data_IF_204004918988
#
_entry.id   IF_204004918988
#
_cell.length_a   1.000
_cell.length_b   1.000
_cell.length_c   1.000
_cell.angle_alpha   90.00
_cell.angle_beta   90.00
_cell.angle_gamma   90.00
#
_symmetry.space_group_name_H-M   'P 1'
#
loop_
_entity.id
_entity.type
_entity.pdbx_description
1 polymer ?
#
# COMPACT_ATOMS: atom_id res chain seq x y z
N UNK A 1 17.48 0.32 -23.68
CA UNK A 1 16.67 1.37 -22.90
C UNK A 1 17.25 1.52 -21.93
N UNK A 2 17.74 0.97 -21.04
CA UNK A 2 18.56 0.67 -19.84
C UNK A 2 19.41 1.68 -19.64
N UNK A 3 20.36 1.92 -20.51
CA UNK A 3 21.65 3.02 -20.42
C UNK A 3 21.03 4.21 -20.43
N UNK A 4 20.08 4.53 -20.90
CA UNK A 4 19.29 5.98 -21.13
C UNK A 4 18.58 6.74 -19.69
N UNK A 5 17.81 5.58 -19.66
CA UNK A 5 17.43 6.02 -17.95
C UNK A 5 18.72 6.27 -17.10
N UNK A 6 19.58 5.33 -16.41
CA UNK A 6 20.79 6.14 -16.23
C UNK A 6 21.52 6.77 -16.22
N UNK A 7 21.57 6.82 -16.80
CA UNK A 7 22.62 8.62 -17.87
C UNK A 7 21.81 9.71 -17.61
N UNK A 8 20.52 9.41 -17.72
CA UNK A 8 19.81 10.30 -16.96
C UNK A 8 19.77 11.19 -15.59
N UNK A 9 19.53 9.82 -14.78
CA UNK A 9 19.42 9.53 -13.55
C UNK A 9 21.08 10.38 -12.85
N UNK A 10 22.08 9.81 -13.48
CA UNK A 10 23.49 10.06 -13.36
C UNK A 10 23.96 11.75 -13.52
N UNK A 11 23.30 12.10 -14.98
CA UNK A 11 23.52 13.76 -15.31
C UNK A 11 22.74 14.29 -14.16
N UNK A 12 21.38 14.38 -13.84
CA UNK A 12 20.96 14.55 -12.69
C UNK A 12 20.85 14.68 -11.33
N UNK A 13 21.96 13.72 -10.83
CA UNK A 13 22.68 13.64 -9.86
C UNK A 13 23.80 14.65 -10.14
N UNK A 14 24.59 14.78 -10.60
CA UNK A 14 25.95 15.31 -11.13
C UNK A 14 25.35 17.23 -11.03
N UNK A 15 23.93 17.60 -11.42
CA UNK A 15 23.54 18.66 -11.51
C UNK A 15 22.87 19.24 -10.63
N UNK A 16 22.88 18.12 -9.40
CA UNK A 16 22.38 18.17 -8.09
C UNK A 16 23.73 18.62 -7.36
N UNK A 17 24.68 17.86 -7.43
CA UNK A 17 25.65 17.60 -6.95
C UNK A 17 26.53 19.18 -6.87
N UNK A 18 26.09 19.82 -8.21
CA UNK A 18 26.53 21.07 -8.70
C UNK A 18 25.92 22.06 -8.32
N UNK A 19 24.89 22.05 -8.20
CA UNK A 19 23.73 23.52 -7.97
C UNK A 19 24.10 23.08 -6.02
N UNK A 20 24.24 21.93 -5.41
CA UNK A 20 24.29 21.80 -4.02
C UNK A 20 25.99 22.76 -3.29
N UNK A 21 26.65 22.09 -4.69
CA UNK A 21 28.02 22.91 -4.15
C UNK A 21 28.01 24.63 -4.14
N UNK A 22 27.37 25.10 -5.23
CA UNK A 22 26.91 26.57 -6.10
C UNK A 22 26.04 27.24 -4.20
N UNK A 23 25.05 26.35 -4.13
CA UNK A 23 24.67 27.04 -3.05
C UNK A 23 24.71 26.70 -1.68
N UNK A 24 26.00 26.04 -1.30
CA UNK A 24 26.52 25.89 -0.08
C UNK A 24 25.41 24.86 1.04
N UNK A 25 26.30 24.56 1.85
CA UNK A 25 25.61 23.43 3.15
C UNK A 25 24.88 24.40 3.91
N UNK A 26 24.76 25.68 4.22
CA UNK A 26 24.15 26.51 4.73
C UNK A 26 22.63 26.62 4.45
N UNK A 27 22.76 27.23 3.39
CA UNK A 27 21.67 27.64 2.39
C UNK A 27 20.85 26.20 2.18
N UNK A 28 20.87 24.98 1.69
CA UNK A 28 20.84 23.72 1.25
C UNK A 28 20.11 23.25 2.59
N UNK A 29 20.39 23.15 3.76
CA UNK A 29 19.98 22.81 5.00
C UNK A 29 18.29 24.11 5.48
N UNK A 30 18.83 25.41 5.40
CA UNK A 30 17.86 26.61 5.44
C UNK A 30 16.12 25.86 4.94
N UNK A 31 17.10 25.66 3.51
CA UNK A 31 16.01 25.67 2.73
C UNK A 31 14.98 23.96 2.59
N UNK A 32 16.18 23.16 3.16
CA UNK A 32 15.16 21.64 3.42
C UNK A 32 14.47 21.55 5.10
N UNK A 33 14.84 22.44 6.07
CA UNK A 33 14.03 23.17 7.50
C UNK A 33 12.94 23.74 6.49
N UNK A 34 12.74 25.12 5.87
CA UNK A 34 11.76 25.64 5.33
C UNK A 34 10.51 24.64 4.85
N UNK A 35 10.97 23.46 4.16
CA UNK A 35 10.47 22.52 3.77
C UNK A 35 9.64 22.01 4.87
N UNK A 36 10.30 21.31 5.83
CA UNK A 36 9.37 21.23 6.54
C UNK A 36 8.59 21.82 8.22
N UNK A 37 9.05 22.91 7.68
CA UNK A 37 8.78 24.62 8.85
C UNK A 37 6.73 24.70 7.60
N UNK A 38 7.04 24.78 6.68
CA UNK A 38 6.09 24.87 5.62
C UNK A 38 4.88 24.03 5.62
N UNK A 39 5.50 22.79 5.59
CA UNK A 39 4.53 21.41 5.80
C UNK A 39 3.80 22.01 7.48
N UNK A 40 4.33 21.39 8.19
CA UNK A 40 3.90 21.95 10.29
C UNK A 40 2.55 23.00 9.80
N UNK A 41 3.19 24.20 8.85
CA UNK A 41 1.89 25.58 8.80
C UNK A 41 1.18 25.47 7.99
N UNK A 42 1.28 24.57 7.12
CA UNK A 42 0.22 24.07 6.36
C UNK A 42 -0.62 23.25 7.01
N UNK A 43 -0.59 22.24 7.54
CA UNK A 43 -1.55 21.36 8.60
C UNK A 43 -2.67 22.10 9.46
N UNK A 44 -1.51 23.17 9.99
CA UNK A 44 -2.74 24.41 10.83
C UNK A 44 -2.95 25.58 10.02
N UNK A 45 -3.09 26.15 8.69
CA UNK A 45 -3.80 26.93 8.10
C UNK A 45 -4.49 26.44 6.86
N UNK A 46 -4.18 25.26 6.50
CA UNK A 46 -5.00 24.33 5.39
C UNK A 46 -6.46 24.41 5.16
N UNK A 47 -6.93 24.10 7.02
CA UNK A 47 -8.45 23.89 7.75
C UNK A 47 -9.05 25.35 7.62
N UNK A 48 -8.40 26.73 7.94
CA UNK A 48 -8.61 27.60 8.25
C UNK A 48 -9.44 28.14 6.70
N UNK A 49 -8.34 28.51 6.14
CA UNK A 49 -8.45 28.51 4.44
C UNK A 49 -9.22 27.85 4.15
N UNK A 50 -9.32 26.46 4.10
CA UNK A 50 -10.57 25.90 3.21
C UNK A 50 -11.77 25.92 3.85
N UNK A 51 -12.06 26.06 4.93
CA UNK A 51 -14.00 26.86 5.85
C UNK A 51 -14.15 28.44 5.28
N UNK A 52 -12.80 29.18 5.29
CA UNK A 52 -13.60 30.18 4.49
C UNK A 52 -14.10 30.37 2.94
N UNK A 53 -13.08 28.77 2.10
CA UNK A 53 -13.15 29.08 0.67
C UNK A 53 -14.66 28.40 0.64
N UNK A 54 -14.84 27.27 1.64
CA UNK A 54 -16.30 27.01 1.38
C UNK A 54 -17.32 28.11 1.73
N UNK A 55 -17.18 29.01 2.84
CA UNK A 55 -18.25 30.25 3.13
C UNK A 55 -18.57 30.95 1.60
N UNK A 56 -17.54 31.03 0.72
CA UNK A 56 -17.75 31.62 -0.94
C UNK A 56 -18.20 30.57 -1.98
N UNK A 57 -18.78 29.43 -1.53
CA UNK A 57 -19.15 28.09 -1.86
C UNK A 57 -18.41 27.62 -2.38
N UNK A 58 -17.07 27.25 -2.33
CA UNK A 58 -16.85 25.85 -2.39
C UNK A 58 -16.53 25.09 -1.57
N UNK A 59 -17.65 24.31 -2.18
CA UNK A 59 -18.34 23.06 -1.14
C UNK A 59 -17.75 21.70 -1.39
N UNK A 60 -17.42 21.37 -3.14
CA UNK A 60 -16.79 20.42 -3.19
C UNK A 60 -16.14 19.23 -2.57
N UNK A 61 -16.01 18.48 -2.85
CA UNK A 61 -14.88 17.45 -1.83
C UNK A 61 -13.41 17.66 -2.32
N UNK A 62 -13.30 17.57 -4.10
CA UNK A 62 -11.72 18.19 -4.78
C UNK A 62 -11.84 19.78 -4.74
N UNK A 63 -12.53 20.72 -4.76
CA UNK A 63 -12.34 22.18 -4.74
C UNK A 63 -12.02 22.24 -3.12
N UNK A 64 -11.79 21.47 -2.14
CA UNK A 64 -11.46 21.57 -0.62
C UNK A 64 -10.04 21.08 -0.33
N UNK A 65 -10.04 19.77 -0.83
CA UNK A 65 -9.18 18.97 -1.51
C UNK A 65 -7.70 19.87 -2.10
N UNK A 66 -8.06 20.46 -3.61
CA UNK A 66 -7.41 21.17 -4.33
C UNK A 66 -6.79 22.70 -3.66
N UNK A 67 -8.38 23.46 -2.71
CA UNK A 67 -7.84 24.08 -1.59
C UNK A 67 -6.50 23.80 -0.63
N UNK A 68 -7.10 22.76 -0.43
CA UNK A 68 -5.96 22.29 1.05
C UNK A 68 -4.18 22.14 0.47
N UNK A 69 -4.66 21.21 -1.27
CA UNK A 69 -2.96 21.11 -1.44
C UNK A 69 -2.33 22.34 -2.23
N UNK A 70 -2.79 23.51 -2.45
CA UNK A 70 -2.43 24.37 -2.84
C UNK A 70 -1.88 25.71 -1.21
N UNK A 71 -2.83 25.69 -0.23
CA UNK A 71 -2.06 26.43 0.84
C UNK A 71 -1.03 25.06 1.08
N UNK A 72 -0.73 24.08 0.93
CA UNK A 72 0.01 23.22 1.50
C UNK A 72 1.44 23.56 0.49
N UNK A 73 1.43 23.58 -0.52
CA UNK A 73 2.48 24.10 -1.48
C UNK A 73 3.11 25.46 -1.57
N UNK A 74 2.09 26.46 -1.04
CA UNK A 74 2.45 27.92 -0.96
C UNK A 74 3.25 27.91 0.72
N UNK A 75 2.94 27.52 1.60
CA UNK A 75 3.29 27.32 3.07
C UNK A 75 4.81 26.85 2.71
N UNK A 76 5.17 25.65 1.84
CA UNK A 76 6.62 25.28 2.16
C UNK A 76 7.06 25.92 0.81
N UNK A 77 6.85 26.75 -0.25
CA UNK A 77 7.39 27.42 -1.34
C UNK A 77 7.80 28.98 -0.32
N UNK A 78 6.90 29.27 0.30
CA UNK A 78 7.16 30.86 1.13
C UNK A 78 8.44 30.27 2.21
N UNK A 79 8.28 29.36 3.09
CA UNK A 79 8.99 29.13 4.02
C UNK A 79 10.45 28.60 3.40
N UNK A 80 10.86 28.09 2.57
CA UNK A 80 12.01 27.38 2.13
C UNK A 80 12.61 28.60 1.26
N UNK A 81 11.78 29.35 0.90
CA UNK A 81 12.29 30.95 -0.10
C UNK A 81 13.04 31.55 1.23
N UNK A 82 12.10 31.87 2.15
CA UNK A 82 12.81 32.87 3.30
C UNK A 82 13.39 32.46 4.43
N UNK A 83 13.95 31.77 4.37
CA UNK A 83 15.12 30.48 4.96
C UNK A 83 16.09 30.74 4.30
N UNK A 84 16.14 30.20 3.04
CA UNK A 84 16.86 29.78 2.38
C UNK A 84 17.18 31.51 2.00
N UNK A 85 17.02 32.60 1.97
CA UNK A 85 17.69 33.93 1.53
C UNK A 85 17.93 34.17 2.73
N UNK A 86 17.54 33.96 4.06
CA UNK A 86 18.29 34.08 5.23
C UNK A 86 19.19 33.46 5.08
N UNK A 87 19.45 32.48 5.13
CA UNK A 87 20.71 31.70 5.09
C UNK A 87 21.75 32.23 4.10
N UNK A 88 21.08 32.52 3.00
CA UNK A 88 22.08 33.26 1.91
C UNK A 88 22.89 34.69 2.55
N UNK A 89 22.35 35.52 3.02
CA UNK A 89 22.56 36.31 3.77
C UNK A 89 23.77 36.29 4.61
N UNK A 90 23.66 35.43 5.44
CA UNK A 90 24.59 34.58 6.50
C UNK A 90 25.20 34.47 5.63
N UNK A 91 26.00 33.61 4.76
CA UNK A 91 26.78 32.77 4.39
C UNK A 91 27.68 33.74 3.50
N UNK A 92 26.69 34.96 3.00
CA UNK A 92 27.99 35.96 2.46
C UNK A 92 28.67 36.55 3.75
N UNK A 93 28.26 36.96 4.75
CA UNK A 93 28.81 37.34 6.15
C UNK A 93 30.12 36.54 6.52
N UNK A 94 29.85 35.15 6.77
CA UNK A 94 30.31 34.21 7.27
C UNK A 94 31.16 33.39 6.31
N UNK A 95 31.32 33.63 5.27
CA UNK A 95 32.12 32.97 4.03
C UNK A 95 33.87 33.85 3.58
N UNK A 96 33.94 34.77 4.47
CA UNK A 96 34.83 35.93 3.81
C UNK A 96 36.10 34.63 4.15
N UNK A 97 36.34 33.67 5.24
CA UNK A 97 37.13 32.86 4.93
C UNK A 97 37.20 31.81 3.92
N UNK A 98 38.55 31.65 3.20
CA UNK A 98 38.73 30.67 1.73
C UNK A 98 37.86 29.01 2.39
N UNK A 99 38.76 28.95 3.32
CA UNK A 99 38.31 27.80 4.06
C UNK A 99 37.06 27.47 4.84
N UNK A 100 36.19 28.51 5.22
CA UNK A 100 34.66 28.07 5.65
C UNK A 100 34.02 27.47 4.66
N UNK A 101 33.97 28.65 3.10
CA UNK A 101 33.57 28.51 2.09
C UNK A 101 33.51 27.41 1.24
N UNK A 102 35.06 26.80 1.30
CA UNK A 102 35.48 25.49 0.81
C UNK A 102 34.33 24.44 1.44
N UNK A 103 34.34 24.38 3.02
CA UNK A 103 33.91 23.26 3.46
C UNK A 103 32.39 23.45 3.34
N UNK A 104 31.48 24.53 3.32
CA UNK A 104 30.62 25.02 3.11
C UNK A 104 29.86 24.52 1.62
N UNK A 105 30.50 24.71 0.82
CA UNK A 105 30.34 24.05 -0.01
C UNK A 105 30.51 22.56 -0.68
N UNK A 106 31.54 22.02 -0.62
CA UNK A 106 31.85 20.41 -0.15
C UNK A 106 29.87 20.09 1.05
N UNK A 107 30.16 20.76 1.92
CA UNK A 107 28.79 19.80 2.54
C UNK A 107 27.26 20.15 1.80
N UNK A 108 27.56 21.18 0.92
CA UNK A 108 26.51 21.20 0.03
C UNK A 108 26.47 20.47 -1.41
N UNK A 109 27.04 20.52 -2.01
CA UNK A 109 27.31 19.20 -2.75
C UNK A 109 26.88 18.23 -2.49
N UNK A 110 27.38 17.25 -0.74
CA UNK A 110 26.94 16.41 -0.45
C UNK A 110 25.63 16.02 -0.41
N UNK A 111 25.02 17.11 0.31
CA UNK A 111 23.43 17.41 0.89
C UNK A 111 22.75 17.23 -0.39
N UNK A 112 23.23 18.27 -1.86
CA UNK A 112 23.16 17.92 -2.94
C UNK A 112 22.57 16.09 -3.23
N UNK A 113 23.86 15.58 -3.66
CA UNK A 113 23.82 14.20 -3.73
C UNK A 113 22.94 13.47 -2.52
N UNK A 114 22.61 13.74 -1.31
CA UNK A 114 21.79 12.66 -0.73
C UNK A 114 20.47 13.38 -1.29
N UNK A 115 19.50 14.64 -1.25
CA UNK A 115 18.47 15.04 -1.88
C UNK A 115 18.18 14.47 -2.99
N UNK A 116 19.17 14.55 -3.87
CA UNK A 116 19.19 13.62 -5.30
C UNK A 116 18.60 12.06 -5.31
N UNK A 117 19.51 11.75 -4.23
CA UNK A 117 19.05 9.89 -4.42
C UNK A 117 18.09 9.74 -3.30
N UNK A 118 17.23 10.51 -2.52
CA UNK A 118 16.17 10.58 -1.73
C UNK A 118 15.16 10.57 -2.83
N UNK A 119 15.25 11.61 -3.56
CA UNK A 119 14.10 12.10 -5.26
C UNK A 119 13.80 10.65 -5.67
N UNK A 120 14.99 10.17 -5.96
CA UNK A 120 15.10 9.75 -7.06
C UNK A 120 14.48 7.83 -6.41
N UNK A 121 15.45 8.38 -5.24
CA UNK A 121 14.64 6.46 -4.41
C UNK A 121 13.52 6.23 -4.18
N UNK A 122 12.58 7.66 -3.81
CA UNK A 122 10.85 8.18 -3.95
C UNK A 122 10.35 7.92 -4.93
N UNK A 123 10.63 8.40 -6.39
CA UNK A 123 10.25 8.29 -7.52
C UNK A 123 10.26 6.89 -7.52
N UNK A 124 11.15 6.06 -7.33
CA UNK A 124 11.07 4.77 -7.92
C UNK A 124 10.62 4.34 -7.39
N UNK A 125 10.63 3.83 -6.06
CA UNK A 125 9.21 3.57 -5.23
C UNK A 125 7.82 4.00 -5.72
N UNK A 126 7.45 4.87 -5.85
CA UNK A 126 6.13 5.51 -6.40
C UNK A 126 6.01 5.00 -8.54
N UNK A 127 7.08 4.62 -8.78
CA UNK A 127 6.42 4.13 -10.38
C UNK A 127 6.79 2.71 -9.65
N UNK A 128 7.05 1.76 -8.60
CA UNK A 128 6.82 0.33 -8.35
C UNK A 128 5.50 0.49 -8.09
N UNK A 129 5.05 1.23 -6.79
CA UNK A 129 3.51 0.67 -7.04
C UNK A 129 2.39 1.30 -7.56
N UNK A 130 2.57 2.07 -8.27
CA UNK A 130 1.71 2.21 -9.67
C UNK A 130 1.26 0.97 -10.45
N UNK A 131 1.63 -0.36 -10.48
CA UNK A 131 1.56 -1.29 -10.70
C UNK A 131 1.52 -1.53 -12.45
N UNK A 132 1.99 -0.25 -12.80
CA UNK A 132 2.00 -0.24 -14.59
C UNK A 132 3.76 -1.24 -14.63
N UNK A 133 3.07 -2.19 -15.42
CA UNK A 133 4.00 -2.69 -16.29
C UNK A 133 5.58 -2.23 -16.82
N UNK A 134 5.24 -1.21 -17.20
CA UNK A 134 6.28 -0.67 -18.48
C UNK A 134 7.08 0.27 -17.44
N UNK A 135 6.45 1.01 -16.46
CA UNK A 135 6.94 1.71 -15.52
C UNK A 135 8.20 0.78 -14.49
N UNK A 136 7.22 -0.43 -14.12
CA UNK A 136 8.09 -1.25 -13.40
C UNK A 136 9.35 -1.61 -13.73
N UNK A 137 9.27 -2.03 -15.61
CA UNK A 137 10.30 -2.79 -16.12
C UNK A 137 11.49 -1.16 -16.45
N UNK A 138 11.32 -0.12 -16.35
CA UNK A 138 12.25 1.00 -16.53
C UNK A 138 12.61 1.25 -15.02
N UNK A 139 12.14 1.05 -13.90
CA UNK A 139 12.84 1.04 -12.78
C UNK A 139 13.50 -0.01 -12.30
N UNK A 140 13.17 -1.45 -12.76
CA UNK A 140 13.59 -2.91 -12.41
C UNK A 140 14.89 -3.14 -13.45
N UNK A 141 14.93 -2.16 -14.19
CA UNK A 141 16.22 -1.85 -15.02
C UNK A 141 17.48 -1.14 -15.36
N UNK A 142 17.06 -0.27 -14.01
CA UNK A 142 18.01 1.23 -13.24
C UNK A 142 18.73 0.62 -12.51
N UNK A 143 20.27 0.31 -12.68
CA UNK A 143 21.49 -0.32 -11.66
C UNK A 143 21.41 1.35 -10.37
N UNK A 144 20.48 2.44 -11.19
CA UNK A 144 20.94 3.64 -10.07
C UNK A 144 19.81 3.30 -8.92
N UNK A 145 18.52 3.00 -9.66
CA UNK A 145 17.35 2.80 -8.59
C UNK A 145 17.95 1.53 -8.13
N UNK A 146 18.10 0.36 -8.53
CA UNK A 146 18.31 -0.80 -7.79
C UNK A 146 19.67 -0.64 -6.80
N UNK A 147 20.72 0.17 -6.49
CA UNK A 147 21.33 0.56 -6.07
C UNK A 147 20.96 1.24 -4.60
N UNK A 148 20.09 2.22 -5.17
CA UNK A 148 19.60 2.92 -4.02
C UNK A 148 18.55 2.53 -2.92
N UNK A 149 18.25 1.13 -3.62
CA UNK A 149 16.89 0.40 -2.52
C UNK A 149 17.82 -0.48 -2.15
N UNK A 150 18.87 -0.68 -2.28
CA UNK A 150 19.81 -2.17 -1.75
C UNK A 150 20.71 -1.43 -0.17
N UNK A 151 20.89 0.54 -0.26
CA UNK A 151 21.42 0.61 0.48
C UNK A 151 20.40 1.63 1.56
N UNK A 152 19.09 1.28 1.34
CA UNK A 152 18.26 2.37 1.85
C UNK A 152 17.67 1.54 3.15
N UNK A 153 17.84 1.90 4.38
CA UNK A 153 17.27 1.04 5.63
C UNK A 153 15.97 0.68 5.23
N UNK A 154 15.17 1.33 4.35
CA UNK A 154 13.75 0.30 3.91
C UNK A 154 13.50 0.80 2.46
N UNK A 155 12.56 -0.52 2.32
CA UNK A 155 11.64 -0.37 0.75
C UNK A 155 11.36 1.27 0.38
N UNK A 156 11.66 1.51 -0.40
CA UNK A 156 10.69 2.92 -0.85
C UNK A 156 9.39 2.87 -0.80
N UNK A 157 8.66 1.96 -1.38
CA UNK A 157 7.40 0.95 -1.67
C UNK A 157 7.22 0.92 0.50
N UNK A 158 7.71 0.65 1.00
CA UNK A 158 7.50 0.56 2.08
C UNK A 158 6.95 1.92 3.07
N UNK A 159 8.17 3.11 2.45
CA UNK A 159 8.41 4.14 2.91
C UNK A 159 6.70 5.11 2.75
N UNK A 160 6.84 4.83 1.11
CA UNK A 160 5.35 5.53 0.16
C UNK A 160 4.16 4.74 1.18
N UNK A 161 4.41 3.64 1.63
CA UNK A 161 3.11 2.88 2.22
C UNK A 161 2.76 3.65 3.38
N UNK A 162 3.96 3.40 4.09
CA UNK A 162 4.06 4.43 5.45
C UNK A 162 3.08 5.70 5.54
N UNK A 163 3.69 6.59 4.24
CA UNK A 163 3.43 8.08 4.31
C UNK A 163 1.35 7.74 3.76
N UNK A 164 1.23 7.00 2.56
CA UNK A 164 -0.01 6.64 2.64
C UNK A 164 -0.94 6.14 3.52
N UNK A 165 -0.38 5.11 4.54
CA UNK A 165 -1.31 4.85 5.84
C UNK A 165 -0.98 6.07 6.84
N UNK A 166 -0.57 7.35 6.69
CA UNK A 166 -0.53 8.79 7.50
C UNK A 166 -1.36 9.58 6.87
N UNK A 167 -1.83 9.64 5.48
CA UNK A 167 -2.70 10.05 4.57
C UNK A 167 -4.14 9.55 4.48
N UNK A 168 -4.04 8.11 5.09
CA UNK A 168 -5.51 7.85 5.34
C UNK A 168 -6.13 6.72 4.09
N UNK A 169 -5.89 5.39 4.25
CA UNK A 169 -7.30 4.69 3.88
C UNK A 169 -6.99 4.49 2.88
N UNK A 170 -6.42 4.58 1.49
CA UNK A 170 -6.71 4.40 -0.39
C UNK A 170 -6.20 2.94 0.12
N UNK A 171 -7.53 2.05 0.09
CA UNK A 171 -7.71 0.74 -0.35
C UNK A 171 -7.99 -0.45 0.55
N UNK A 172 -8.39 0.10 1.46
CA UNK A 172 -8.94 -0.90 2.30
C UNK A 172 -10.25 -0.40 3.09
N UNK A 173 -11.95 -1.53 2.58
CA UNK A 173 -12.85 -0.98 2.98
C UNK A 173 -12.90 -0.58 4.79
N UNK A 174 -14.12 0.13 4.62
CA UNK A 174 -14.12 0.38 6.16
C UNK A 174 -15.22 -0.82 6.69
N UNK A 175 -14.57 -1.23 8.08
CA UNK A 175 -15.19 -2.81 8.90
C UNK A 175 -16.41 -2.12 9.53
N UNK A 176 -16.41 -1.04 9.82
CA UNK A 176 -17.77 -0.09 11.29
C UNK A 176 -18.10 0.59 10.04
N UNK A 177 -19.24 0.70 10.22
CA UNK A 177 -19.96 1.98 9.34
C UNK A 177 -20.06 3.11 10.62
N UNK A 178 -20.34 2.95 11.86
CA UNK A 178 -20.80 4.17 12.72
C UNK A 178 -20.58 4.06 14.28
N UNK A 179 -19.29 3.34 14.39
CA UNK A 179 -18.77 3.04 15.39
C UNK A 179 -17.46 3.46 16.08
N UNK A 180 -16.90 3.89 16.93
CA UNK A 180 -16.00 3.47 17.48
C UNK A 180 -15.60 2.02 17.46
N UNK A 181 -14.04 1.71 16.88
CA UNK A 181 -13.47 0.10 17.35
C UNK A 181 -13.28 -0.18 18.55
N UNK A 182 -14.16 -0.99 18.53
CA UNK A 182 -13.87 -2.33 20.16
C UNK A 182 -13.09 -3.28 19.72
N UNK A 183 -11.77 -2.74 20.30
CA UNK A 183 -10.37 -3.87 19.71
C UNK A 183 -10.17 -4.26 21.45
N UNK A 184 -10.46 -6.15 20.99
CA UNK A 184 -10.31 -6.58 22.46
C UNK A 184 -8.79 -7.32 22.67
N UNK A 185 -8.52 -6.82 23.68
CA UNK A 185 -6.74 -7.51 24.16
C UNK A 185 -7.02 -8.71 24.29
N UNK A 186 -5.67 -9.36 23.13
CA UNK A 186 -5.24 -10.15 22.83
C UNK A 186 -3.66 -10.67 23.54
N UNK A 187 -3.29 -11.59 23.60
CA UNK A 187 -1.79 -11.63 23.55
C UNK A 187 -1.34 -11.64 22.13
N UNK A 188 -0.11 -11.79 22.14
CA UNK A 188 0.67 -11.42 20.76
C UNK A 188 0.52 -13.02 20.37
N UNK A 189 1.08 -12.58 18.92
CA UNK A 189 1.26 -13.56 18.41
C UNK A 189 2.61 -14.68 18.40
N UNK A 190 2.65 -15.76 18.30
CA UNK A 190 3.57 -16.87 18.79
C UNK A 190 4.60 -16.83 17.52
N UNK A 191 5.73 -16.29 18.19
CA UNK A 191 7.28 -15.72 17.31
C UNK A 191 7.51 -16.88 16.15
N UNK A 192 6.73 -17.81 16.02
CA UNK A 192 7.23 -19.19 14.55
C UNK A 192 6.19 -18.75 14.24
N UNK A 193 6.18 -19.44 12.76
CA UNK A 193 5.21 -20.45 11.76
C UNK A 193 5.23 -21.35 11.73
N UNK A 194 4.38 -22.59 11.82
CA UNK A 194 4.10 -23.76 11.90
C UNK A 194 5.03 -24.27 10.38
N UNK A 195 5.82 -25.22 10.03
CA UNK A 195 6.02 -25.81 8.93
C UNK A 195 5.00 -26.51 8.06
N UNK A 196 3.65 -26.98 8.91
CA UNK A 196 2.80 -26.97 7.80
C UNK A 196 2.18 -25.81 7.42
N UNK A 197 2.08 -24.93 7.94
CA UNK A 197 1.94 -23.46 7.27
C UNK A 197 3.17 -23.10 5.97
N UNK A 198 3.91 -23.58 5.74
CA UNK A 198 4.93 -23.33 4.89
C UNK A 198 4.46 -24.52 3.37
N UNK A 199 4.15 -25.51 4.11
CA UNK A 199 4.09 -26.64 3.34
C UNK A 199 2.16 -26.49 2.47
N UNK A 200 1.15 -25.85 2.97
CA UNK A 200 0.11 -25.28 2.30
C UNK A 200 0.69 -23.75 1.55
N UNK A 201 1.26 -23.02 2.03
CA UNK A 201 2.05 -21.90 0.90
C UNK A 201 1.70 -22.31 0.22
N UNK A 202 2.59 -23.36 -0.72
CA UNK A 202 1.91 -23.46 -2.40
C UNK A 202 0.96 -23.29 -2.79
N UNK A 203 0.06 -23.26 -2.18
CA UNK A 203 -1.89 -23.25 -2.85
C UNK A 203 -2.19 -21.96 -2.28
N UNK A 204 -1.30 -20.47 -2.01
CA UNK A 204 -1.37 -19.04 -2.12
C UNK A 204 -0.98 -18.42 -3.60
N UNK A 205 -1.85 -17.45 -4.07
CA UNK A 205 -1.74 -17.23 -5.13
C UNK A 205 -1.49 -15.57 -5.23
N UNK A 206 -1.03 -14.89 -5.93
CA UNK A 206 -1.03 -13.29 -6.47
C UNK A 206 -1.84 -12.56 -7.51
N UNK A 207 -2.48 -11.78 -7.01
CA UNK A 207 -3.62 -11.26 -8.18
C UNK A 207 -3.43 -10.17 -8.15
N UNK A 208 -3.20 -9.74 -9.65
CA UNK A 208 -3.49 -8.65 -10.37
C UNK A 208 -4.73 -8.48 -11.38
N UNK A 209 -5.00 -7.60 -10.53
CA UNK A 209 -6.44 -6.61 -11.76
C UNK A 209 -5.78 -5.46 -12.27
N UNK A 210 -6.52 -5.47 -13.59
CA UNK A 210 -6.69 -4.08 -14.21
C UNK A 210 -7.93 -3.99 -14.85
N UNK A 211 -8.45 -2.11 -14.03
CA UNK A 211 -9.25 -1.62 -14.56
C UNK A 211 -9.43 -0.18 -15.06
N UNK A 212 -9.19 -0.08 -16.51
CA UNK A 212 -8.82 1.26 -17.00
C UNK A 212 -9.61 2.24 -17.06
N UNK A 213 -10.94 1.62 -16.86
CA UNK A 213 -12.47 2.66 -16.80
C UNK A 213 -12.40 3.24 -15.92
N UNK A 214 -11.42 2.66 -14.59
CA UNK A 214 -11.78 3.18 -13.07
C UNK A 214 -9.92 3.91 -13.19
N UNK A 215 -9.06 3.86 -13.59
CA UNK A 215 -7.88 4.25 -13.62
C UNK A 215 -7.32 3.74 -12.50
N UNK A 216 -7.68 2.45 -12.11
CA UNK A 216 -6.84 1.97 -11.36
C UNK A 216 -6.38 0.17 -11.69
N UNK A 217 -5.35 -0.06 -11.23
CA UNK A 217 -4.81 -1.10 -10.87
C UNK A 217 -5.10 -1.57 -9.83
N UNK A 218 -5.41 -3.19 -9.25
CA UNK A 218 -5.27 -3.60 -8.25
C UNK A 218 -4.53 -5.11 -8.04
N UNK A 219 -4.24 -4.70 -6.43
CA UNK A 219 -3.29 -6.16 -6.53
C UNK A 219 -3.24 -7.03 -4.98
N UNK A 220 -3.47 -8.53 -5.41
CA UNK A 220 -4.00 -8.91 -3.91
C UNK A 220 -3.36 -10.41 -3.83
N UNK A 221 -4.06 -10.96 -2.73
CA UNK A 221 -3.89 -12.24 -2.28
C UNK A 221 -4.94 -13.37 -2.96
N UNK A 222 -4.63 -14.36 -3.23
CA UNK A 222 -6.13 -15.78 -3.50
C UNK A 222 -5.50 -16.74 -2.97
N UNK A 223 -6.50 -17.72 -3.06
CA UNK A 223 -5.86 -19.41 -2.62
C UNK A 223 -6.64 -20.50 -3.14
N UNK A 224 -6.05 -21.46 -3.77
CA UNK A 224 -7.23 -22.24 -4.52
C UNK A 224 -7.72 -23.28 -3.59
N UNK A 225 -9.07 -22.93 -4.05
CA UNK A 225 -10.13 -23.98 -3.27
C UNK A 225 -10.68 -24.72 -3.72
N UNK A 226 -10.51 -25.23 -5.08
CA UNK A 226 -11.04 -26.45 -5.83
C UNK A 226 -9.86 -26.46 -7.12
N UNK A 227 -9.93 -27.62 -8.18
CA UNK A 227 -9.15 -27.60 -8.90
C UNK A 227 -9.47 -26.07 -10.06
N UNK A 228 -8.81 -25.72 -10.42
CA UNK A 228 -8.44 -24.20 -10.82
C UNK A 228 -9.65 -23.28 -10.64
N UNK A 229 -9.75 -23.43 -9.02
CA UNK A 229 -10.84 -22.39 -8.50
C UNK A 229 -9.76 -21.51 -7.81
N UNK A 230 -10.09 -20.60 -7.57
CA UNK A 230 -9.14 -19.42 -6.37
C UNK A 230 -10.51 -18.37 -5.79
N UNK A 231 -10.26 -18.83 -4.46
CA UNK A 231 -10.94 -17.58 -3.54
C UNK A 231 -10.03 -16.09 -3.69
N UNK A 232 -10.57 -15.55 -3.57
CA UNK A 232 -10.23 -13.47 -3.36
C UNK A 232 -10.73 -12.64 -2.60
N UNK A 233 -10.63 -11.82 -2.68
CA UNK A 233 -11.74 -10.40 -2.39
C UNK A 233 -12.89 -10.08 -3.73
N UNK A 234 -13.81 -9.33 -2.68
CA UNK A 234 -13.94 -8.75 -4.68
C UNK A 234 -13.59 -7.47 -4.65
N UNK A 235 -13.42 -6.92 -3.94
CA UNK A 235 -12.73 -5.48 -4.00
C UNK A 235 -11.37 -5.56 -4.71
N UNK A 236 -10.83 -6.79 -4.61
CA UNK A 236 -9.32 -7.18 -5.90
C UNK A 236 -9.64 -7.03 -6.89
N UNK A 237 -10.57 -7.24 -7.33
CA UNK A 237 -11.20 -7.40 -8.86
C UNK A 237 -12.32 -6.69 -9.13
N UNK A 238 -12.53 -5.47 -8.50
CA UNK A 238 -14.05 -4.28 -9.11
C UNK A 238 -13.55 -3.53 -9.90
N UNK A 239 -14.43 -3.62 -10.55
CA UNK A 239 -14.34 -3.00 -12.10
C UNK A 239 -13.42 -3.41 -13.20
N UNK A 240 -12.62 -4.40 -12.82
CA UNK A 240 -11.65 -4.85 -13.90
C UNK A 240 -12.09 -4.98 -14.82
N UNK A 241 -10.82 -4.81 -15.95
CA UNK A 241 -11.40 -5.77 -17.38
C UNK A 241 -10.69 -7.20 -17.87
N UNK A 242 -9.41 -6.80 -17.09
CA UNK A 242 -8.42 -8.34 -17.11
C UNK A 242 -8.17 -8.83 -15.38
N UNK A 243 -8.04 -9.66 -15.86
CA UNK A 243 -7.23 -10.26 -14.53
C UNK A 243 -6.46 -11.44 -14.33
N UNK A 244 -5.70 -11.32 -13.80
CA UNK A 244 -4.29 -12.54 -13.98
C UNK A 244 -4.00 -12.87 -12.79
N UNK A 245 -3.17 -14.25 -12.48
CA UNK A 245 -3.35 -14.77 -11.69
C UNK A 245 -1.66 -15.26 -11.40
N UNK A 246 -0.55 -15.17 -10.53
CA UNK A 246 0.70 -15.65 -10.13
C UNK A 246 0.86 -16.52 -9.37
N UNK A 247 1.28 -18.15 -9.38
CA UNK A 247 1.62 -18.46 -8.47
C UNK A 247 2.71 -18.59 -7.97
N UNK A 248 3.17 -18.44 -6.48
CA UNK A 248 4.05 -18.25 -6.10
C UNK A 248 4.80 -16.69 -6.25
N UNK A 249 3.78 -15.72 -6.78
CA UNK A 249 3.90 -14.51 -6.74
C UNK A 249 5.05 -14.08 -7.67
N UNK A 250 5.71 -15.11 -8.53
CA UNK A 250 6.48 -15.07 -9.91
C UNK A 250 6.51 -16.06 -11.11
N UNK A 251 6.97 -15.56 -12.19
CA UNK A 251 6.66 -16.33 -13.80
C UNK A 251 5.58 -15.72 -13.72
N UNK A 252 4.83 -16.90 -15.11
CA UNK A 252 3.92 -16.40 -15.98
C UNK A 252 2.35 -15.31 -15.39
N UNK A 253 1.87 -14.66 -16.05
CA UNK A 253 0.77 -13.77 -15.92
C UNK A 253 -0.45 -15.55 -16.14
N UNK A 254 -0.65 -15.81 -15.50
CA UNK A 254 -2.26 -16.72 -15.76
C UNK A 254 -3.59 -16.03 -15.88
N UNK A 255 -3.94 -15.79 -17.45
CA UNK A 255 -5.51 -14.98 -17.36
C UNK A 255 -6.92 -15.85 -16.75
N UNK A 256 -7.30 -14.95 -15.89
CA UNK A 256 -8.20 -15.74 -14.56
C UNK A 256 -9.63 -15.15 -15.34
N UNK A 257 -10.63 -15.78 -15.11
CA UNK A 257 -11.66 -15.32 -15.02
C UNK A 257 -12.79 -15.58 -14.33
N UNK A 258 -13.48 -14.47 -14.32
CA UNK A 258 -14.31 -14.17 -12.79
C UNK A 258 -15.48 -14.73 -13.20
N UNK A 259 -15.82 -16.14 -11.93
CA UNK A 259 -16.73 -16.88 -11.80
C UNK A 259 -17.68 -16.73 -11.00
N UNK A 260 -17.82 -15.69 -9.48
CA UNK A 260 -18.38 -15.20 -8.54
C UNK A 260 -18.07 -14.32 -8.30
N UNK A 261 -19.08 -13.52 -8.02
CA UNK A 261 -18.26 -12.24 -7.21
C UNK A 261 -19.60 -11.44 -6.33
N UNK A 262 -19.49 -11.67 -5.32
CA UNK A 262 -20.70 -11.26 -3.80
C UNK A 262 -19.71 -9.90 -3.59
N UNK A 263 -20.37 -8.79 -3.71
CA UNK A 263 -19.98 -7.30 -2.79
C UNK A 263 -20.64 -7.07 -1.82
N UNK A 264 -21.24 -7.64 -1.24
CA UNK A 264 -21.84 -7.84 0.06
C UNK A 264 -20.77 -8.71 1.12
N UNK A 265 -20.31 -9.66 0.85
CA UNK A 265 -19.19 -10.34 1.65
C UNK A 265 -18.02 -10.03 1.32
N UNK A 266 -17.75 -9.12 -0.29
CA UNK A 266 -16.28 -9.03 -0.37
C UNK A 266 -15.58 -10.64 -1.00
N UNK A 267 -16.33 -11.20 -1.77
CA UNK A 267 -15.82 -12.48 -2.09
C UNK A 267 -15.40 -12.48 -3.66
N UNK A 268 -14.46 -12.90 -4.05
CA UNK A 268 -14.68 -13.48 -5.59
C UNK A 268 -14.32 -14.89 -6.10
N UNK A 269 -14.58 -16.20 -6.61
CA UNK A 269 -14.01 -16.67 -7.01
C UNK A 269 -13.61 -17.09 -8.47
N UNK A 270 -12.51 -16.84 -9.00
CA UNK A 270 -11.77 -17.47 -10.14
C UNK A 270 -11.42 -18.65 -10.87
N UNK A 271 -11.88 -18.45 -12.11
CA UNK A 271 -11.25 -19.73 -12.62
C UNK A 271 -9.86 -19.59 -13.62
N UNK A 272 -9.49 -20.55 -13.23
CA UNK A 272 -7.69 -19.93 -13.94
C UNK A 272 -7.45 -22.19 -14.71
N UNK A 273 -8.09 -21.87 -15.51
CA UNK A 273 -7.76 -23.39 -16.22
C UNK A 273 -6.03 -24.74 -16.42
N UNK A 274 -6.14 -25.28 -15.95
CA UNK A 274 -4.80 -25.79 -15.69
C UNK A 274 -3.63 -24.94 -14.86
N UNK A 275 -4.34 -24.59 -13.34
CA UNK A 275 -3.50 -23.90 -12.77
C UNK A 275 -2.04 -24.86 -12.45
N UNK A 276 -2.44 -25.87 -11.92
CA UNK A 276 -1.41 -27.05 -11.76
C UNK A 276 -1.22 -26.71 -10.43
N UNK A 277 -1.80 -26.27 -9.68
CA UNK A 277 -1.61 -26.34 -7.86
C UNK A 277 -2.73 -26.62 -7.27
N UNK A 278 -2.29 -27.70 -6.28
CA UNK A 278 -3.54 -28.25 -5.45
C UNK A 278 -4.00 -27.65 -4.39
N UNK A 279 -5.40 -27.72 -4.49
CA UNK A 279 -6.38 -27.02 -3.31
C UNK A 279 -5.68 -26.83 -2.03
N UNK A 280 -6.35 -26.19 -1.28
CA UNK A 280 -5.92 -26.34 0.19
C UNK A 280 -6.76 -26.84 1.29
N UNK A 281 -6.99 -27.34 1.89
CA UNK A 281 -7.98 -27.80 3.43
C UNK A 281 -8.43 -27.03 3.91
N UNK A 282 -10.03 -27.09 4.20
CA UNK A 282 -10.76 -26.48 5.19
C UNK A 282 -10.43 -26.61 6.33
N UNK A 283 -9.93 -25.94 7.20
CA UNK A 283 -9.93 -25.88 9.11
C UNK A 283 -11.52 -26.52 8.90
N UNK A 284 -11.58 -25.92 10.39
CA UNK A 284 -12.82 -25.27 11.38
C UNK A 284 -12.55 -23.89 12.45
N UNK A 285 -13.15 -23.38 12.41
CA UNK A 285 -13.28 -22.12 12.55
C UNK A 285 -12.73 -21.83 14.13
N UNK A 286 -12.30 -20.59 14.61
CA UNK A 286 -11.27 -20.39 15.66
C UNK A 286 -11.66 -19.96 16.24
N UNK A 287 -11.57 -19.99 17.92
CA UNK A 287 -12.06 -19.75 18.83
C UNK A 287 -11.27 -18.28 19.55
N UNK A 288 -11.66 -17.49 20.20
CA UNK A 288 -10.86 -16.82 20.54
C UNK A 288 -9.07 -16.91 21.50
N UNK A 289 -8.27 -16.76 21.37
CA UNK A 289 -6.66 -16.50 21.15
C UNK A 289 -6.39 -17.70 20.67
N UNK A 290 -6.90 -17.88 19.92
CA UNK A 290 -6.39 -19.11 18.52
C UNK A 290 -4.83 -18.23 17.97
N UNK A 291 -3.94 -19.30 17.81
CA UNK A 291 -2.89 -19.25 17.28
C UNK A 291 -3.53 -18.96 15.60
N UNK A 292 -3.01 -17.94 14.68
CA UNK A 292 -3.35 -18.20 13.67
C UNK A 292 -2.13 -17.38 12.85
N UNK A 293 -2.24 -17.87 11.21
CA UNK A 293 -1.23 -17.25 9.88
C UNK A 293 -1.63 -16.32 8.88
N UNK A 294 -1.49 -15.49 9.04
CA UNK A 294 -2.25 -14.68 7.39
C UNK A 294 -1.14 -15.40 6.43
N UNK A 295 -1.46 -14.97 5.32
CA UNK A 295 -0.40 -15.49 4.39
C UNK A 295 -0.65 -14.50 3.07
N UNK A 296 0.29 -14.36 2.31
CA UNK A 296 -0.13 -13.39 1.23
C UNK A 296 0.88 -12.30 0.66
N UNK A 297 0.90 -11.68 -0.70
CA UNK A 297 1.82 -10.61 -1.24
C UNK A 297 1.59 -9.52 -0.99
N UNK A 298 1.94 -8.99 0.37
CA UNK A 298 2.07 -7.63 0.80
C UNK A 298 3.10 -6.46 0.00
N UNK A 299 2.24 -4.98 -0.43
CA UNK A 299 3.01 -4.23 -0.63
C UNK A 299 3.53 -4.52 -2.45
N UNK A 300 2.55 -5.45 -3.19
CA UNK A 300 3.01 -6.30 -4.23
C UNK A 300 4.68 -7.06 -4.68
N UNK A 301 4.99 -7.42 -3.35
CA UNK A 301 6.17 -8.00 -2.95
C UNK A 301 5.97 -8.91 -2.84
N UNK A 302 7.12 -9.86 -2.21
CA UNK A 302 7.55 -11.34 -2.15
C UNK A 302 6.35 -12.18 -1.67
N UNK A 303 6.33 -12.90 -1.70
CA UNK A 303 5.17 -13.68 -0.73
C UNK A 303 5.32 -14.22 0.95
N UNK A 304 4.95 -13.55 2.23
CA UNK A 304 5.10 -13.65 2.82
C UNK A 304 3.95 -14.60 3.60
N UNK A 305 4.44 -14.97 4.79
CA UNK A 305 3.95 -15.77 6.03
C UNK A 305 3.93 -14.83 7.43
N UNK A 306 3.05 -14.11 8.04
CA UNK A 306 2.84 -13.08 9.30
C UNK A 306 2.18 -13.92 10.14
N UNK A 307 2.59 -14.25 11.65
CA UNK A 307 1.93 -14.79 12.73
C UNK A 307 0.48 -13.82 12.99
N UNK A 308 -0.55 -14.55 13.16
CA UNK A 308 -1.25 -13.50 14.11
C UNK A 308 -2.52 -14.59 14.83
N UNK A 309 -3.10 -13.87 15.81
CA UNK A 309 -3.86 -14.47 16.97
C UNK A 309 -5.09 -13.98 16.75
N UNK A 310 -6.19 -14.70 17.00
CA UNK A 310 -7.54 -14.34 17.26
C UNK A 310 -7.44 -13.69 18.28
N UNK A 311 -8.30 -12.20 18.58
CA UNK A 311 -8.57 -11.96 19.52
C UNK A 311 -9.91 -12.06 20.10
N UNK A 312 -10.83 -11.79 18.81
CA UNK A 312 -12.58 -12.61 19.28
C UNK A 312 -13.06 -12.62 17.81
N UNK A 313 -14.04 -13.33 17.88
CA UNK A 313 -15.29 -13.15 16.58
C UNK A 313 -16.13 -12.75 16.78
N UNK A 314 -16.80 -11.79 15.87
CA UNK A 314 -17.68 -10.71 15.65
C UNK A 314 -18.36 -10.82 14.89
N UNK A 315 -19.62 -9.93 14.81
CA UNK A 315 -20.84 -10.45 13.87
C UNK A 315 -20.83 -8.34 13.31
N UNK A 316 -19.53 -7.88 12.97
CA UNK A 316 -19.57 -6.49 12.32
C UNK A 316 -20.14 -5.96 11.53
N UNK A 317 -21.01 -4.95 11.58
CA UNK A 317 -21.93 -4.53 10.63
C UNK A 317 -21.01 -2.94 9.59
N UNK A 318 -20.70 -3.00 8.92
CA UNK A 318 -20.09 -2.04 8.04
C UNK A 318 -20.39 -2.07 6.44
N UNK A 319 -19.99 -1.05 5.32
CA UNK A 319 -20.64 -0.80 4.21
C UNK A 319 -20.36 -2.26 3.59
N UNK A 320 -20.99 -2.45 2.69
CA UNK A 320 -20.49 -3.29 0.87
C UNK A 320 -19.19 -2.29 0.60
N UNK A 321 -18.83 -3.21 -0.34
CA UNK A 321 -17.30 -2.58 -1.20
C UNK A 321 -17.76 -1.52 -2.38
N UNK A 322 -18.96 -1.23 -2.27
CA UNK A 322 -18.73 0.21 -2.49
C UNK A 322 -19.17 1.14 -1.96
N UNK A 323 -19.15 1.12 -0.58
CA UNK A 323 -20.30 2.26 0.58
C UNK A 323 -21.63 2.73 0.21
N UNK A 324 -21.96 1.81 -0.19
CA UNK A 324 -23.39 1.59 -0.37
C UNK A 324 -24.92 1.47 0.41
N UNK A 325 -24.45 -0.08 1.05
CA UNK A 325 -25.37 -0.81 1.56
C UNK A 325 -24.56 -0.90 3.01
N UNK A 326 -25.68 -1.05 4.39
CA UNK A 326 -24.92 -1.94 5.52
C UNK A 326 -24.77 -3.48 5.31
N UNK A 327 -23.54 -4.30 5.26
CA UNK A 327 -23.46 -5.27 5.53
C UNK A 327 -23.38 -6.23 6.82
N UNK A 328 -23.58 -6.82 7.42
CA UNK A 328 -23.12 -7.69 8.83
C UNK A 328 -22.42 -8.57 8.17
N UNK A 329 -21.03 -9.05 8.63
CA UNK A 329 -20.68 -9.97 8.14
C UNK A 329 -20.14 -11.18 9.96
N UNK A 330 -19.72 -12.30 9.51
CA UNK A 330 -18.72 -12.81 10.70
C UNK A 330 -17.77 -12.72 10.63
N UNK A 331 -16.46 -11.89 11.51
CA UNK A 331 -15.68 -11.84 11.24
C UNK A 331 -14.15 -12.43 12.54
N UNK A 332 -13.23 -12.97 12.25
CA UNK A 332 -12.34 -12.85 13.40
C UNK A 332 -11.48 -11.05 12.83
N UNK A 333 -11.51 -10.75 14.75
CA UNK A 333 -10.30 -9.46 14.57
C UNK A 333 -8.96 -10.50 15.22
N UNK A 334 -8.35 -10.01 14.65
CA UNK A 334 -7.02 -10.86 14.12
C UNK A 334 -5.81 -9.12 15.23
N UNK A 335 -4.72 -9.93 16.34
CA UNK A 335 -4.07 -9.27 16.47
C UNK A 335 -2.48 -10.04 15.93
N UNK A 336 -1.86 -9.01 14.91
CA UNK A 336 -1.05 -8.88 13.80
C UNK A 336 -1.14 -8.30 12.98
N UNK A 337 0.07 -8.44 11.85
CA UNK A 337 0.07 -7.22 11.17
C UNK A 337 -0.40 -7.93 9.93
N UNK A 338 -1.61 -6.89 9.22
CA UNK A 338 -2.07 -7.23 8.08
C UNK A 338 -1.53 -5.73 7.16
N UNK A 339 -1.08 -6.13 5.56
CA UNK A 339 -0.99 -4.89 4.71
C UNK A 339 -1.56 -5.05 3.27
N UNK A 340 -1.79 -4.25 3.01
CA UNK A 340 -2.00 -4.15 1.76
C UNK A 340 -1.86 -4.89 0.78
N UNK A 341 -2.44 -5.58 0.03
CA UNK A 341 -1.76 -7.34 -0.55
C UNK A 341 -2.39 -8.30 -0.27
N UNK A 342 -2.49 -8.20 1.36
CA UNK A 342 -2.74 -9.53 1.98
C UNK A 342 -4.11 -10.06 1.68
N UNK A 343 -5.41 -8.84 1.03
CA UNK A 343 -6.21 -9.27 1.14
C UNK A 343 -6.99 -9.93 -0.22
N UNK A 344 -7.93 -11.07 -0.02
CA UNK A 344 -8.08 -12.47 -0.11
C UNK A 344 -7.02 -13.77 0.09
N UNK A 345 -5.92 -13.35 0.55
CA UNK A 345 -5.21 -14.56 1.33
C UNK A 345 -6.01 -15.31 1.93
N UNK A 346 -5.26 -16.24 2.57
CA UNK A 346 -5.73 -17.40 3.38
C UNK A 346 -5.63 -16.57 4.73
N UNK A 347 -6.32 -17.08 5.41
CA UNK A 347 -5.92 -17.08 7.23
C UNK A 347 -5.81 -18.81 7.59
N UNK A 348 -4.48 -19.40 8.15
CA UNK A 348 -4.27 -20.46 8.20
C UNK A 348 -4.34 -20.54 9.77
N UNK A 349 -4.68 -21.79 10.35
CA UNK A 349 -4.46 -22.42 11.50
C UNK A 349 -2.73 -22.75 12.09
N UNK A 350 -2.86 -23.70 12.77
CA UNK A 350 -1.19 -24.34 13.14
C UNK A 350 -1.11 -25.53 12.22
N UNK A 351 -2.53 -26.11 11.40
CA UNK A 351 -2.35 -27.61 10.81
C UNK A 351 -1.83 -26.89 9.33
N UNK A 352 -1.83 -25.52 8.72
CA UNK A 352 -1.79 -25.06 7.28
C UNK A 352 -3.17 -25.29 7.13
N UNK A 353 -4.58 -25.61 7.53
CA UNK A 353 -5.74 -25.76 7.32
C UNK A 353 -6.14 -23.73 6.83
N UNK A 354 -7.10 -23.95 5.89
CA UNK A 354 -7.55 -22.61 5.74
C UNK A 354 -8.76 -22.02 6.68
N UNK A 355 -8.82 -21.34 7.44
CA UNK A 355 -9.52 -21.04 8.50
C UNK A 355 -10.62 -19.51 8.38
N UNK A 356 -9.91 -18.91 7.57
CA UNK A 356 -10.90 -17.55 6.71
C UNK A 356 -10.36 -17.18 5.41
N UNK A 357 -10.60 -15.74 5.22
CA UNK A 357 -10.29 -14.94 4.43
C UNK A 357 -9.55 -13.23 5.05
N UNK A 358 -8.96 -13.14 4.87
CA UNK A 358 -8.37 -11.95 5.29
C UNK A 358 -8.75 -10.91 4.06
N UNK A 359 -9.34 -9.75 4.80
CA UNK A 359 -10.07 -8.53 4.04
C UNK A 359 -10.02 -7.19 4.45
N UNK A 360 -9.48 -6.61 5.44
CA UNK A 360 -9.24 -5.60 5.98
C UNK A 360 -8.34 -5.24 7.04
N UNK A 361 -8.02 -4.45 7.39
CA UNK A 361 -7.11 -4.14 8.78
C UNK A 361 -7.80 -2.25 9.39
N UNK A 362 -7.51 -2.45 11.28
CA UNK A 362 -7.99 -1.62 11.73
C UNK A 362 -7.29 -0.57 10.79
N UNK A 363 -8.23 0.99 11.37
CA UNK A 363 -7.98 2.24 10.77
C UNK A 363 -7.18 2.58 12.20
N UNK A 364 -7.41 2.07 13.24
CA UNK A 364 -7.20 2.85 14.67
C UNK A 364 -6.01 2.25 15.04
N UNK A 365 -5.59 1.13 14.91
CA UNK A 365 -4.56 0.09 15.32
C UNK A 365 -3.96 -0.82 14.31
N UNK A 366 -2.58 -0.28 14.27
CA UNK A 366 -1.99 -1.34 13.02
C UNK A 366 -1.59 -2.54 13.81
N UNK A 367 -1.69 -2.93 14.76
CA UNK A 367 -1.64 -4.17 15.21
C UNK A 367 -2.99 -4.87 15.01
N UNK A 368 -4.22 -4.03 14.47
CA UNK A 368 -5.00 -5.11 14.44
C UNK A 368 -5.38 -5.41 12.74
N UNK A 369 -5.73 -6.69 12.46
CA UNK A 369 -6.76 -7.23 10.76
C UNK A 369 -7.86 -8.20 11.24
N UNK A 370 -8.30 -7.67 9.75
CA UNK A 370 -9.78 -8.72 9.65
C UNK A 370 -9.70 -9.49 8.93
N UNK A 371 -10.15 -11.19 9.32
CA UNK A 371 -10.87 -12.15 8.48
C UNK A 371 -12.04 -12.57 8.49
N UNK A 372 -13.06 -12.77 7.38
CA UNK A 372 -13.69 -13.70 6.91
C UNK A 372 -13.47 -14.96 7.82
N UNK A 373 -14.48 -14.78 8.81
CA UNK A 373 -14.75 -16.68 9.41
C UNK A 373 -14.81 -17.81 8.25
N UNK A 374 -14.75 -18.95 8.11
CA UNK A 374 -15.06 -20.07 7.15
C UNK A 374 -17.21 -20.06 7.02
N UNK A 375 -17.40 -20.04 8.25
CA UNK A 375 -19.21 -19.90 8.34
C UNK A 375 -19.56 -17.89 7.20
N UNK A 376 -18.55 -17.59 7.52
CA UNK A 376 -19.61 -16.67 6.22
C UNK A 376 -18.99 -16.54 5.10
N UNK A 377 -17.97 -17.62 4.13
CA UNK A 377 -17.55 -17.98 3.68
C UNK A 377 -18.17 -18.87 2.71
N UNK A 378 -18.47 -19.89 3.80
CA UNK A 378 -19.05 -21.05 3.11
C UNK A 378 -20.14 -21.17 1.94
N UNK A 379 -20.96 -20.20 1.94
CA UNK A 379 -21.90 -20.20 0.54
C UNK A 379 -21.17 -19.66 -0.62
N UNK A 380 -20.11 -18.83 -0.52
CA UNK A 380 -18.63 -18.50 -1.72
C UNK A 380 -17.81 -19.95 -2.18
N UNK A 381 -17.41 -20.54 -1.19
CA UNK A 381 -16.86 -21.92 -1.32
C UNK A 381 -17.97 -23.35 -1.77
N UNK A 382 -19.16 -23.09 -1.43
CA UNK A 382 -20.40 -24.05 -2.42
C UNK A 382 -20.28 -23.49 -3.64
N UNK A 383 -20.49 -22.26 -3.96
CA UNK A 383 -20.71 -21.94 -5.38
C UNK A 383 -19.00 -22.16 -5.96
N UNK A 384 -18.22 -21.98 -5.94
CA UNK A 384 -17.21 -22.06 -6.90
C UNK A 384 -17.04 -23.03 -7.28
N UNK A 385 -17.47 -24.73 -6.45
CA UNK A 385 -17.41 -25.69 -7.46
C UNK A 385 -18.37 -25.94 -8.40
N UNK A 386 -19.73 -25.31 -8.12
CA UNK A 386 -20.74 -25.13 -8.84
C UNK A 386 -20.87 -24.15 -10.16
N UNK A 387 -19.83 -23.14 -9.67
CA UNK A 387 -20.47 -21.56 -10.85
C UNK A 387 -19.78 -22.35 -12.38
N UNK A 388 -20.13 -22.25 -13.31
CA UNK A 388 -19.94 -22.54 -14.84
C UNK A 388 -19.76 -21.49 -15.57
N UNK A 389 -20.39 -20.13 -15.12
CA UNK A 389 -20.50 -18.86 -16.14
C UNK A 389 -19.53 -18.23 -15.86
N UNK A 390 -19.15 -16.81 -16.53
CA UNK A 390 -18.43 -15.75 -15.88
C UNK A 390 -19.38 -14.42 -15.68
N UNK A 391 -19.00 -14.01 -14.79
CA UNK A 391 -19.69 -13.04 -14.04
C UNK A 391 -18.76 -11.11 -14.57
N UNK A 392 -19.87 -10.36 -14.32
CA UNK A 392 -19.19 -9.51 -14.27
C UNK A 392 -18.16 -8.58 -13.04
N UNK A 393 -17.12 -8.20 -13.09
CA UNK A 393 -16.74 -7.43 -12.08
C UNK A 393 -17.24 -5.86 -11.31
N UNK A 394 -18.53 -5.75 -12.00
CA UNK A 394 -19.46 -5.20 -11.17
C UNK A 394 -18.84 -3.04 -11.53
N UNK A 395 -19.16 -2.12 -10.66
CA UNK A 395 -18.84 -0.74 -10.53
C UNK A 395 -16.95 -0.82 -10.25
N UNK A 396 -16.43 0.44 -10.51
CA UNK A 396 -15.21 0.98 -9.80
C UNK A 396 -16.05 1.49 -8.60
N UNK A 397 -15.19 1.03 -7.20
CA UNK A 397 -14.79 1.49 -6.09
C UNK A 397 -14.85 3.26 -6.08
N UNK A 398 -15.96 3.79 -5.56
CA UNK A 398 -15.88 4.69 -5.09
C UNK A 398 -14.34 5.40 -4.18
N UNK A 399 -14.08 6.99 -4.68
CA UNK A 399 -12.94 7.02 -3.21
C UNK A 399 -13.69 7.37 -2.08
#
# INVERSE_FOLDING_TARGET
MEIAVDLVLAVAGLCAIIAGWGRGLLVMAASLAGIALGAWIATLAAPAVVTLLADHGWTSSLQRSIAAGVVFVLCIVIASTVLGSLAHVVRRTIGRLKAVRGIDSLGGAVLGALAWAVIVWLAGGFLLSTGQLQATQLVNSSKIVSTLNSISPVPATTALGTLDQALGSAGFPTVFADGAEIIAGAQAPDAAVPGAVDDASAGVVKILSSAPNCNTDAEGSGWVVADGRIITNAHVVAGSSEIYVQVRGSGALLPARLMVYDPQRDLAVLDVPNLGVSPLDLGTDLAASASAVVAGYPENGPFVTAPARVRQVVQATGLDIYGTEDVTREIYSLRGTVLPGNSGGPLFDTAGDVVGVVFARSTTDSDTGYAMTLAEIEPVVQAASQATSVVSSGACQSE
#
